data_IF_991054956072
#
_entry.id   IF_991054956072
#
_cell.length_a   1.000
_cell.length_b   1.000
_cell.length_c   1.000
_cell.angle_alpha   90.00
_cell.angle_beta   90.00
_cell.angle_gamma   90.00
#
_symmetry.space_group_name_H-M   'P 1'
#
loop_
_entity.id
_entity.type
_entity.pdbx_description
1 polymer ?
#
# COMPACT_ATOMS: atom_id res chain seq x y z
N UNK A 1 2.07 13.93 -1.89
CA UNK A 1 2.12 13.09 -3.00
C UNK A 1 4.02 12.66 -2.60
N UNK A 2 4.23 13.18 -1.61
CA UNK A 2 5.79 12.94 -0.55
C UNK A 2 6.35 11.62 -0.57
N UNK A 3 5.44 11.00 -0.04
CA UNK A 3 5.46 9.87 0.50
C UNK A 3 5.94 8.25 -0.28
N UNK A 4 4.99 7.90 -1.46
CA UNK A 4 5.23 6.98 -2.18
C UNK A 4 6.69 7.24 -3.05
N UNK A 5 6.87 7.96 -3.16
CA UNK A 5 8.04 8.74 -4.14
C UNK A 5 9.45 7.41 -3.74
N UNK A 6 9.74 7.70 -2.06
CA UNK A 6 10.77 7.14 -1.78
C UNK A 6 10.86 5.34 -1.05
N UNK A 7 9.55 5.17 -1.39
CA UNK A 7 9.47 3.37 -1.34
C UNK A 7 9.72 2.92 -2.96
N UNK A 8 9.75 3.49 -4.06
CA UNK A 8 9.41 3.01 -5.36
C UNK A 8 10.60 3.62 -6.17
N UNK A 9 11.68 4.41 -5.48
CA UNK A 9 12.19 5.06 -6.75
C UNK A 9 13.73 4.70 -5.62
N UNK A 10 13.76 4.19 -5.46
CA UNK A 10 15.12 3.72 -4.68
C UNK A 10 15.75 2.87 -5.29
N UNK A 11 16.37 3.04 -6.56
CA UNK A 11 17.82 2.44 -7.52
C UNK A 11 17.65 0.43 -7.21
N UNK A 12 16.97 -0.03 -7.05
CA UNK A 12 17.62 -1.52 -6.95
C UNK A 12 16.09 -2.44 -8.22
N UNK A 13 15.20 -1.97 -8.14
CA UNK A 13 13.79 -3.06 -9.24
C UNK A 13 14.07 -2.36 -10.63
N UNK A 14 13.79 -3.11 -11.46
CA UNK A 14 13.56 -3.18 -12.95
C UNK A 14 12.36 -1.60 -12.97
N UNK A 15 12.25 -1.42 -14.19
CA UNK A 15 11.06 -0.34 -14.15
C UNK A 15 10.17 -1.09 -14.43
N UNK A 16 9.75 -1.91 -15.03
CA UNK A 16 8.53 -2.62 -15.20
C UNK A 16 7.84 -2.91 -13.65
N UNK A 17 8.95 -3.43 -12.77
CA UNK A 17 8.08 -3.64 -11.67
C UNK A 17 7.87 -1.90 -10.80
N UNK A 18 8.65 -0.79 -11.26
CA UNK A 18 8.57 0.39 -10.32
C UNK A 18 7.01 0.66 -10.81
N UNK A 19 6.52 0.20 -12.04
CA UNK A 19 5.13 1.00 -12.77
C UNK A 19 4.22 -0.14 -11.99
N UNK A 20 4.70 -1.31 -11.89
CA UNK A 20 3.62 -2.57 -11.46
C UNK A 20 3.39 -1.37 -9.71
N UNK A 21 4.47 -1.50 -9.09
CA UNK A 21 4.51 -1.06 -7.72
C UNK A 21 3.47 0.43 -7.73
N UNK A 22 3.54 1.18 -8.81
CA UNK A 22 2.94 2.50 -8.57
C UNK A 22 1.58 2.40 -9.32
N UNK A 23 1.17 1.50 -9.68
CA UNK A 23 -0.50 1.13 -10.29
C UNK A 23 -0.83 0.36 -9.08
N UNK A 24 -0.71 -0.94 -8.88
CA UNK A 24 -0.57 -1.46 -7.36
C UNK A 24 -1.06 -0.53 -6.25
N UNK A 25 0.19 0.33 -5.45
CA UNK A 25 -0.39 1.11 -4.92
C UNK A 25 -1.31 2.11 -5.52
N UNK A 26 -1.61 2.59 -5.65
CA UNK A 26 -3.26 3.46 -6.16
C UNK A 26 -4.34 2.90 -6.50
N UNK A 27 -4.06 1.56 -6.66
CA UNK A 27 -5.60 1.05 -7.11
C UNK A 27 -6.05 0.19 -5.03
N UNK A 28 -4.84 -0.31 -4.84
CA UNK A 28 -4.97 -0.57 -3.49
C UNK A 28 -5.20 0.61 -2.48
N UNK A 29 -5.12 1.88 -2.57
CA UNK A 29 -5.32 2.81 -1.80
C UNK A 29 -6.65 3.47 -2.43
N UNK A 30 -7.03 3.17 -3.26
CA UNK A 30 -8.45 3.15 -3.89
C UNK A 30 -9.83 2.72 -3.32
N UNK A 31 -9.23 1.45 -3.42
CA UNK A 31 -10.08 0.22 -2.72
C UNK A 31 -10.09 0.12 -1.45
N UNK A 32 -9.45 0.99 -0.48
CA UNK A 32 -9.16 0.89 0.82
C UNK A 32 -9.74 2.28 1.18
N UNK A 33 -10.20 2.96 0.35
CA UNK A 33 -10.64 4.59 0.63
C UNK A 33 -9.69 5.63 1.39
N UNK A 34 -8.32 5.30 1.30
CA UNK A 34 -7.27 5.93 1.91
C UNK A 34 -7.26 7.65 1.53
N UNK A 35 -7.51 8.48 2.34
CA UNK A 35 -7.62 9.83 2.36
C UNK A 35 -6.13 10.02 1.94
N UNK A 36 -5.88 11.59 1.13
CA UNK A 36 -4.74 12.29 1.36
C UNK A 36 -4.00 12.27 2.14
N UNK A 37 -4.36 12.62 3.53
CA UNK A 37 -3.64 13.19 5.01
C UNK A 37 -3.48 11.89 5.42
N UNK A 38 -3.88 10.77 5.29
CA UNK A 38 -3.37 9.16 5.74
C UNK A 38 -1.87 8.89 5.72
N UNK A 39 -1.32 9.56 6.02
CA UNK A 39 0.23 9.23 6.06
C UNK A 39 1.02 7.74 6.68
N UNK A 40 -0.02 7.44 7.52
CA UNK A 40 0.16 6.02 8.33
C UNK A 40 -0.24 5.12 7.19
N UNK A 41 -1.48 5.14 6.64
CA UNK A 41 -2.05 4.28 6.15
C UNK A 41 -1.26 3.86 4.66
N UNK A 42 -1.05 5.09 4.42
CA UNK A 42 -0.25 5.16 2.56
C UNK A 42 1.12 4.40 2.97
N UNK A 43 1.94 4.99 3.80
CA UNK A 43 3.18 3.57 4.07
C UNK A 43 2.49 2.05 4.39
N UNK A 44 1.86 1.45 5.10
CA UNK A 44 1.45 0.22 5.22
C UNK A 44 1.04 0.01 4.21
N UNK A 45 0.32 0.79 2.89
CA UNK A 45 -0.25 0.04 1.48
C UNK A 45 1.23 -0.01 0.75
N UNK A 46 2.14 1.03 0.95
CA UNK A 46 3.51 1.14 0.28
C UNK A 46 4.40 0.15 0.30
N UNK A 47 4.33 -0.60 1.80
CA UNK A 47 4.88 -1.82 2.50
C UNK A 47 4.61 -3.06 1.74
N UNK A 48 3.15 -2.95 2.12
CA UNK A 48 2.60 -4.45 1.07
C UNK A 48 3.17 -4.60 -0.20
N UNK A 49 2.93 -3.72 -0.78
CA UNK A 49 2.92 -3.30 -2.06
C UNK A 49 4.43 -4.33 -2.55
N UNK A 50 5.47 -3.73 -1.42
CA UNK A 50 6.92 -3.83 -2.06
C UNK A 50 7.18 -5.37 -1.42
N UNK A 51 6.53 -5.84 -0.40
CA UNK A 51 6.73 -7.06 -0.03
C UNK A 51 6.55 -8.06 -0.90
N UNK A 52 5.44 -7.85 -1.21
CA UNK A 52 4.51 -8.90 -2.94
C UNK A 52 5.86 -8.67 -3.72
N UNK A 53 6.61 -7.72 -4.10
CA UNK A 53 7.08 -7.31 -5.51
C UNK A 53 8.83 -8.45 -4.84
N UNK A 54 9.16 -7.88 -4.08
CA UNK A 54 10.69 -8.57 -3.12
C UNK A 54 10.20 -9.88 -3.28
N UNK A 55 9.23 -10.79 -2.67
CA UNK A 55 8.70 -11.85 -2.89
C UNK A 55 8.37 -13.01 -4.63
N UNK A 56 8.30 -11.98 -4.99
CA UNK A 56 7.99 -12.05 -6.92
C UNK A 56 7.35 -12.34 -7.42
N UNK A 57 5.89 -11.53 -7.06
CA UNK A 57 4.86 -11.06 -7.13
C UNK A 57 4.62 -10.20 -8.29
N UNK A 58 4.03 -10.54 -9.64
CA UNK A 58 4.23 -9.49 -10.34
C UNK A 58 3.20 -8.86 -11.14
N UNK A 59 2.31 -10.20 -11.05
CA UNK A 59 0.77 -9.61 -10.72
C UNK A 59 0.01 -8.44 -10.38
N UNK A 60 -0.49 -7.49 -10.69
CA UNK A 60 -0.42 -6.29 -10.26
C UNK A 60 -1.82 -6.86 -9.63
N UNK A 61 -2.97 -7.22 -10.35
CA UNK A 61 -4.46 -7.96 -9.28
C UNK A 61 -3.74 -8.55 -8.17
N UNK A 62 -2.88 -9.28 -7.72
CA UNK A 62 -2.90 -9.98 -6.89
C UNK A 62 -1.93 -9.34 -5.84
N UNK A 63 -1.17 -8.48 -6.36
CA UNK A 63 -0.33 -7.71 -5.11
C UNK A 63 -1.47 -6.49 -4.43
N UNK A 64 -2.77 -6.14 -5.33
CA UNK A 64 -3.39 -5.22 -5.08
C UNK A 64 -4.41 -6.30 -3.97
N UNK A 65 -4.78 -7.38 -4.61
CA UNK A 65 -5.94 -8.00 -3.34
C UNK A 65 -5.24 -8.28 -2.15
N UNK A 66 -4.03 -9.05 -2.15
CA UNK A 66 -3.09 -9.20 -0.93
C UNK A 66 -2.48 -8.08 0.28
N UNK A 67 -2.36 -6.60 -1.07
CA UNK A 67 -2.22 -5.53 0.10
C UNK A 67 -3.70 -4.87 0.65
N UNK A 68 -4.59 -5.10 -0.28
CA UNK A 68 -6.07 -4.43 0.65
C UNK A 68 -6.22 -5.60 1.86
N UNK A 69 -6.30 -6.68 1.81
CA UNK A 69 -6.51 -8.49 2.88
C UNK A 69 -5.26 -7.58 4.04
N UNK A 70 -4.27 -7.41 3.76
CA UNK A 70 -3.66 -7.41 4.63
C UNK A 70 -3.52 -5.82 5.62
N UNK A 71 -3.21 -4.83 4.59
CA UNK A 71 -3.83 -3.32 5.32
C UNK A 71 -5.43 -3.43 5.91
N UNK A 72 -6.66 -4.51 5.78
CA UNK A 72 -7.53 -4.85 6.14
C UNK A 72 -7.43 -5.49 7.43
N UNK A 73 -6.63 -6.37 7.80
CA UNK A 73 -6.42 -7.29 8.81
C UNK A 73 -5.47 -6.48 9.77
N UNK A 74 -4.49 -5.55 8.71
CA UNK A 74 -4.28 -4.59 10.07
C UNK A 74 -4.92 -3.14 10.36
N UNK A 75 -5.66 -3.30 9.66
CA UNK A 75 -6.93 -1.90 9.72
C UNK A 75 -7.74 -2.03 10.96
N UNK A 76 -7.98 -3.76 11.10
CA UNK A 76 -8.63 -3.96 12.35
C UNK A 76 -7.69 -2.98 13.78
N UNK A 77 -6.47 -2.46 13.92
CA UNK A 77 -6.09 -1.65 14.59
C UNK A 77 -5.88 -0.29 14.48
N UNK A 78 -6.36 0.10 13.03
CA UNK A 78 -6.80 1.68 12.44
C UNK A 78 -8.02 2.12 12.18
N UNK A 79 -9.24 1.52 12.25
CA UNK A 79 -10.79 1.26 12.56
C UNK A 79 -11.35 1.40 14.12
N UNK A 80 -10.09 0.97 14.96
CA UNK A 80 -10.97 0.98 16.01
C UNK A 80 -10.47 1.99 17.10
N UNK A 81 -10.84 3.41 17.05
CA UNK A 81 -10.95 4.18 17.77
C UNK A 81 -11.33 5.54 17.14
N UNK A 82 -12.77 5.53 17.50
CA UNK A 82 -14.38 5.98 17.46
C UNK A 82 -15.18 6.41 18.13
N UNK A 83 -15.44 5.12 18.73
CA UNK A 83 -16.01 4.85 20.08
C UNK A 83 -14.58 5.32 21.25
N UNK A 84 -15.31 6.24 22.25
CA UNK A 84 -14.61 6.54 23.23
C UNK A 84 -13.42 7.78 22.82
N UNK A 85 -14.65 9.19 22.72
CA UNK A 85 -14.32 10.18 23.91
C UNK A 85 -15.94 10.95 23.37
N UNK A 86 -16.31 11.16 24.42
CA UNK A 86 -15.97 12.14 25.78
C UNK A 86 -16.32 13.56 25.27
#
# INVERSE_FOLDING_TARGET
MTHARYAFDGGGFPREQVQVMREAYRDACAELAIAKGASRQHRMVALCVREMIDLGEVRKDRIVKAAVVRCRSFGNLIGGRGAEAG
#
